data_IF_253561213083
#
_entry.id   IF_253561213083
#
_cell.length_a   1.000
_cell.length_b   1.000
_cell.length_c   1.000
_cell.angle_alpha   90.00
_cell.angle_beta   90.00
_cell.angle_gamma   90.00
#
_symmetry.space_group_name_H-M   'P 1'
#
loop_
_entity.id
_entity.type
_entity.pdbx_description
1 polymer ?
#
# COMPACT_ATOMS: atom_id res chain seq x y z
N UNK A 1 26.49 16.44 67.84
CA UNK A 1 27.80 16.17 67.40
C UNK A 1 27.41 15.00 66.44
N UNK A 2 26.75 15.36 65.39
CA UNK A 2 27.14 14.35 64.63
C UNK A 2 27.61 14.00 63.31
N UNK A 3 28.67 13.30 62.64
CA UNK A 3 29.45 13.77 61.54
C UNK A 3 28.82 13.16 60.81
N UNK A 4 28.35 13.11 59.33
CA UNK A 4 28.42 12.93 58.20
C UNK A 4 29.28 11.77 57.63
N UNK A 5 28.09 11.01 56.98
CA UNK A 5 29.03 9.84 55.98
C UNK A 5 28.16 9.71 54.71
N UNK A 6 28.72 10.74 53.35
CA UNK A 6 27.57 10.75 52.42
C UNK A 6 27.83 9.65 51.51
N UNK A 7 26.90 8.91 51.39
CA UNK A 7 27.08 8.04 50.18
C UNK A 7 26.30 8.67 48.99
N UNK A 8 27.11 8.77 48.17
CA UNK A 8 26.72 9.39 46.58
C UNK A 8 26.03 7.95 45.69
N UNK A 9 24.68 8.57 45.92
CA UNK A 9 23.66 7.85 44.63
C UNK A 9 23.78 8.47 43.32
N UNK A 10 25.15 7.43 42.83
CA UNK A 10 25.18 7.79 41.14
C UNK A 10 24.17 7.24 41.02
N UNK A 11 22.62 7.50 40.65
CA UNK A 11 22.03 7.41 39.71
C UNK A 11 22.28 7.23 38.44
N UNK A 12 22.48 6.56 37.47
CA UNK A 12 22.52 6.08 36.44
C UNK A 12 21.78 6.37 35.62
N UNK A 13 20.62 7.11 34.76
CA UNK A 13 19.93 7.00 34.18
C UNK A 13 19.44 5.78 33.30
N UNK A 14 18.30 5.11 33.38
CA UNK A 14 18.32 3.73 32.55
C UNK A 14 18.26 4.27 31.00
N UNK A 15 19.13 3.00 30.09
CA UNK A 15 18.89 3.79 29.31
C UNK A 15 17.69 3.64 28.48
N UNK A 16 17.42 4.76 27.34
CA UNK A 16 16.54 4.37 26.40
C UNK A 16 16.63 3.21 25.65
N UNK A 17 15.44 2.62 25.05
CA UNK A 17 15.49 1.15 24.34
C UNK A 17 15.72 1.49 23.29
N UNK A 18 17.20 1.97 22.94
CA UNK A 18 17.52 1.45 21.78
C UNK A 18 18.69 0.59 21.55
N UNK A 19 17.94 -0.07 20.18
CA UNK A 19 18.78 -1.10 19.74
C UNK A 19 20.28 -1.15 19.57
N UNK A 20 20.52 -0.01 19.32
CA UNK A 20 22.44 0.21 19.39
C UNK A 20 23.39 -0.37 20.32
N UNK A 21 22.58 -0.75 21.46
CA UNK A 21 22.85 -1.13 22.87
C UNK A 21 23.84 -2.75 22.77
N UNK A 22 22.47 -3.58 21.73
CA UNK A 22 22.59 -5.44 21.60
C UNK A 22 23.87 -5.30 19.97
N UNK A 23 23.30 -4.13 19.37
CA UNK A 23 24.28 -4.44 18.07
C UNK A 23 25.70 -4.21 18.76
N UNK A 24 26.19 -2.92 19.32
CA UNK A 24 27.44 -2.31 19.85
C UNK A 24 28.17 -3.60 20.39
N UNK A 25 27.32 -4.70 21.38
CA UNK A 25 27.73 -5.94 21.94
C UNK A 25 28.23 -7.16 21.06
N UNK A 26 27.37 -7.18 20.05
CA UNK A 26 27.20 -8.09 19.18
C UNK A 26 28.87 -8.20 17.97
N UNK A 27 28.79 -6.77 17.87
CA UNK A 27 29.89 -6.12 17.33
C UNK A 27 31.27 -6.86 17.73
N UNK A 28 31.69 -7.03 18.69
CA UNK A 28 33.14 -7.88 19.91
C UNK A 28 33.08 -8.97 19.71
N UNK A 29 32.26 -9.73 18.96
CA UNK A 29 32.11 -11.40 18.87
C UNK A 29 32.92 -11.82 17.64
N UNK A 30 33.37 -12.82 17.71
CA UNK A 30 34.05 -13.48 16.03
C UNK A 30 32.88 -14.42 15.53
N UNK A 31 32.96 -14.28 14.29
CA UNK A 31 31.82 -15.51 13.80
C UNK A 31 32.18 -16.75 14.24
N UNK A 32 31.25 -17.72 14.45
CA UNK A 32 31.87 -18.82 15.12
C UNK A 32 32.74 -19.47 13.49
N UNK A 33 34.10 -20.51 14.18
CA UNK A 33 34.43 -21.60 13.12
C UNK A 33 34.00 -22.96 12.95
N UNK A 34 34.54 -23.57 12.39
CA UNK A 34 33.89 -25.65 12.15
C UNK A 34 34.28 -25.64 13.38
N UNK A 35 35.60 -25.25 14.52
CA UNK A 35 36.12 -26.27 14.98
C UNK A 35 35.39 -25.61 16.68
N UNK A 36 34.82 -24.67 16.35
CA UNK A 36 34.04 -24.32 17.87
C UNK A 36 32.74 -24.25 17.78
N UNK A 37 32.24 -25.19 16.56
CA UNK A 37 30.78 -26.24 16.76
C UNK A 37 30.77 -27.48 17.23
N UNK A 38 31.91 -27.89 17.54
CA UNK A 38 32.62 -29.42 17.99
C UNK A 38 31.46 -30.35 17.31
N UNK A 39 31.95 -30.28 15.99
CA UNK A 39 31.23 -31.57 15.77
C UNK A 39 29.91 -31.88 15.82
N UNK A 40 28.51 -30.79 16.29
CA UNK A 40 27.34 -30.63 16.03
C UNK A 40 26.83 -30.37 15.13
N UNK A 41 26.03 -31.89 14.77
CA UNK A 41 25.29 -31.59 13.34
C UNK A 41 25.03 -31.37 13.14
N UNK A 42 23.42 -30.46 13.80
CA UNK A 42 23.22 -29.14 13.08
C UNK A 42 23.54 -27.77 12.18
N UNK A 43 24.33 -27.82 13.42
CA UNK A 43 25.73 -25.88 13.69
C UNK A 43 26.47 -26.24 12.24
N UNK A 44 26.79 -27.55 12.16
CA UNK A 44 27.98 -27.51 10.62
C UNK A 44 26.76 -27.77 9.56
N UNK A 45 25.86 -28.68 9.70
CA UNK A 45 25.18 -28.04 8.87
C UNK A 45 24.44 -26.63 8.00
N UNK A 46 24.59 -25.86 9.23
CA UNK A 46 23.84 -24.49 9.13
C UNK A 46 25.38 -23.61 8.59
N UNK A 47 26.64 -23.92 9.08
CA UNK A 47 28.12 -23.37 8.88
C UNK A 47 28.06 -24.25 7.53
N UNK A 48 27.89 -25.00 6.45
CA UNK A 48 28.09 -25.30 5.42
C UNK A 48 27.36 -24.65 4.51
N UNK A 49 26.12 -24.44 4.77
CA UNK A 49 25.50 -23.57 3.93
C UNK A 49 25.93 -22.47 3.57
N UNK A 50 26.62 -21.63 4.73
CA UNK A 50 27.53 -20.41 3.91
C UNK A 50 28.43 -20.52 3.41
N UNK A 51 29.20 -21.91 3.12
CA UNK A 51 30.47 -21.67 2.57
C UNK A 51 30.95 -23.57 1.37
N UNK A 52 29.68 -23.91 1.51
CA UNK A 52 29.25 -24.80 0.11
C UNK A 52 28.41 -23.72 -1.69
N UNK A 53 27.48 -22.88 -0.61
CA UNK A 53 27.20 -22.28 -2.35
C UNK A 53 28.22 -21.14 -2.40
N UNK A 54 27.97 -20.89 -4.32
CA UNK A 54 28.75 -20.12 -4.53
C UNK A 54 28.16 -18.26 -3.93
N UNK A 55 27.00 -18.04 -3.89
CA UNK A 55 27.18 -16.99 -3.01
C UNK A 55 26.77 -16.75 -1.37
N UNK A 56 27.52 -15.91 -0.53
CA UNK A 56 27.32 -16.18 1.08
C UNK A 56 25.97 -15.61 1.43
N UNK A 57 24.99 -16.41 2.09
CA UNK A 57 24.17 -16.15 2.66
C UNK A 57 24.14 -15.50 3.93
N UNK A 58 25.47 -14.62 4.44
CA UNK A 58 25.24 -13.74 5.44
C UNK A 58 25.27 -14.29 6.67
N UNK A 59 25.70 -15.72 7.03
CA UNK A 59 25.93 -16.63 8.35
C UNK A 59 26.79 -15.56 9.49
N UNK A 60 28.21 -15.12 8.72
CA UNK A 60 28.88 -14.91 9.40
C UNK A 60 28.66 -13.80 10.60
N UNK A 61 27.88 -12.78 10.36
CA UNK A 61 27.34 -11.59 11.08
C UNK A 61 26.20 -12.67 11.98
N UNK A 62 25.51 -13.37 11.78
CA UNK A 62 24.15 -14.14 12.60
C UNK A 62 25.19 -15.36 13.24
N UNK A 63 25.96 -16.33 12.83
CA UNK A 63 26.07 -17.39 13.24
C UNK A 63 27.73 -16.62 14.60
N UNK A 64 27.67 -16.60 15.50
CA UNK A 64 28.83 -16.36 16.61
C UNK A 64 29.06 -16.69 17.52
N UNK A 65 30.28 -16.72 18.22
CA UNK A 65 31.03 -17.98 19.07
C UNK A 65 31.55 -16.83 20.00
N UNK A 66 30.49 -16.98 21.29
CA UNK A 66 30.94 -16.31 22.42
C UNK A 66 31.13 -16.77 23.35
N UNK A 67 32.57 -15.73 23.34
CA UNK A 67 33.64 -16.43 24.26
C UNK A 67 33.23 -15.95 25.65
N UNK A 68 32.80 -14.63 26.24
CA UNK A 68 32.53 -14.25 27.25
C UNK A 68 30.78 -14.25 27.58
N UNK A 69 30.40 -14.04 29.00
CA UNK A 69 28.82 -13.88 29.45
C UNK A 69 28.34 -13.07 28.55
N UNK A 70 26.68 -12.72 28.07
CA UNK A 70 26.21 -11.65 27.77
C UNK A 70 25.82 -11.25 28.84
N UNK A 71 25.60 -10.00 29.20
CA UNK A 71 24.86 -8.83 29.83
C UNK A 71 23.48 -8.48 29.09
N UNK A 72 22.33 -8.52 29.39
CA UNK A 72 20.66 -8.76 28.70
C UNK A 72 21.06 -6.72 28.48
N UNK A 73 21.02 -6.23 27.66
CA UNK A 73 20.53 -4.86 27.05
C UNK A 73 18.89 -4.30 27.47
N UNK A 74 17.83 -5.38 26.81
CA UNK A 74 16.46 -5.02 26.58
C UNK A 74 16.23 -6.39 27.20
N UNK A 75 14.61 -5.50 27.28
CA UNK A 75 13.70 -6.65 27.77
C UNK A 75 13.61 -6.48 29.27
N UNK A 76 12.66 -7.79 29.58
CA UNK A 76 12.40 -7.40 31.76
C UNK A 76 13.23 -7.69 32.34
N UNK A 77 14.77 -8.10 31.89
CA UNK A 77 15.84 -9.26 32.47
C UNK A 77 17.35 -7.69 32.37
N UNK A 78 16.69 -6.57 31.94
CA UNK A 78 18.01 -5.76 31.89
C UNK A 78 19.41 -5.58 33.15
N UNK A 79 20.09 -6.02 32.29
CA UNK A 79 21.23 -5.58 33.45
C UNK A 79 21.50 -7.00 33.94
N UNK A 80 20.75 -7.99 33.58
CA UNK A 80 21.64 -9.68 34.15
C UNK A 80 22.56 -10.20 33.33
N UNK A 81 23.34 -10.66 34.26
CA UNK A 81 23.88 -11.58 33.19
C UNK A 81 23.91 -13.03 32.78
N UNK A 82 24.11 -13.19 31.87
CA UNK A 82 23.52 -14.69 31.48
C UNK A 82 24.56 -15.61 30.86
N UNK A 83 24.79 -16.41 31.43
CA UNK A 83 26.00 -17.40 31.47
C UNK A 83 26.09 -17.97 29.75
N UNK A 84 26.64 -17.37 29.13
CA UNK A 84 26.63 -17.76 27.69
C UNK A 84 27.98 -18.08 27.59
N UNK A 85 29.11 -18.18 27.85
CA UNK A 85 30.40 -18.06 27.75
C UNK A 85 30.63 -19.63 27.12
N UNK A 86 31.38 -19.87 26.24
CA UNK A 86 31.27 -21.07 25.35
C UNK A 86 30.77 -20.97 24.53
N UNK A 87 29.30 -20.65 24.41
CA UNK A 87 28.25 -21.18 23.81
C UNK A 87 28.56 -20.35 21.95
N UNK A 88 27.82 -20.76 20.96
CA UNK A 88 27.43 -19.87 19.88
C UNK A 88 25.98 -19.88 20.04
N UNK A 89 25.66 -18.27 19.53
CA UNK A 89 24.83 -17.23 19.27
C UNK A 89 24.24 -17.31 18.07
N UNK A 90 23.36 -17.26 17.74
CA UNK A 90 22.46 -16.99 16.37
C UNK A 90 21.33 -15.36 16.77
N UNK A 91 21.93 -15.07 15.83
CA UNK A 91 21.46 -13.38 15.86
C UNK A 91 19.95 -13.27 15.05
N UNK A 92 19.17 -13.11 16.35
CA UNK A 92 17.40 -13.38 15.98
C UNK A 92 17.59 -11.71 15.41
N UNK A 93 16.52 -11.79 14.42
CA UNK A 93 16.61 -10.22 13.61
C UNK A 93 14.84 -9.81 13.83
N UNK A 94 14.29 -8.70 13.86
CA UNK A 94 12.91 -8.33 13.41
C UNK A 94 12.83 -8.06 12.03
N UNK A 95 11.43 -7.50 11.97
CA UNK A 95 10.84 -7.35 10.29
C UNK A 95 11.58 -6.42 9.52
N UNK A 96 12.40 -5.84 10.51
CA UNK A 96 13.26 -4.41 9.75
C UNK A 96 15.11 -4.13 9.81
N UNK A 97 14.83 -5.79 9.74
CA UNK A 97 16.22 -6.56 9.79
C UNK A 97 17.26 -6.09 10.40
N UNK A 98 16.86 -5.20 11.92
CA UNK A 98 17.32 -5.27 13.25
C UNK A 98 17.59 -6.42 14.39
N UNK A 99 19.25 -6.42 14.93
CA UNK A 99 19.11 -7.72 15.91
C UNK A 99 18.57 -7.04 16.98
N UNK A 100 17.22 -8.37 17.11
CA UNK A 100 16.59 -8.37 18.29
C UNK A 100 16.39 -8.94 19.47
N UNK A 101 17.03 -10.15 19.53
CA UNK A 101 17.53 -11.00 20.36
C UNK A 101 18.68 -11.78 19.90
N UNK A 102 19.16 -12.72 20.68
CA UNK A 102 20.33 -13.56 20.43
C UNK A 102 19.34 -14.58 21.11
N UNK A 103 19.82 -16.10 20.23
CA UNK A 103 19.48 -17.65 20.81
C UNK A 103 20.70 -18.65 20.93
N UNK A 104 20.94 -18.49 22.29
CA UNK A 104 22.93 -19.23 22.82
C UNK A 104 22.28 -20.89 22.96
N UNK A 105 23.45 -21.68 22.01
CA UNK A 105 23.43 -23.13 22.34
C UNK A 105 24.83 -23.76 22.46
N UNK A 106 24.51 -24.45 23.62
CA UNK A 106 25.79 -24.99 23.54
C UNK A 106 25.73 -26.97 22.70
N UNK A 107 27.09 -26.86 21.94
CA UNK A 107 26.95 -27.30 21.02
C UNK A 107 26.55 -28.52 21.72
N UNK A 108 26.18 -29.71 20.74
CA UNK A 108 26.53 -31.45 21.16
C UNK A 108 25.33 -31.61 22.77
N UNK A 109 24.69 -30.60 22.86
CA UNK A 109 23.95 -30.68 24.21
C UNK A 109 22.44 -30.69 23.38
N UNK A 110 21.43 -31.18 23.65
CA UNK A 110 20.13 -31.59 23.66
C UNK A 110 19.26 -30.36 25.08
N UNK A 111 19.61 -29.49 24.99
CA UNK A 111 19.24 -28.05 25.96
C UNK A 111 18.80 -26.45 25.27
N UNK A 112 17.42 -26.29 25.02
CA UNK A 112 16.55 -25.60 24.69
C UNK A 112 17.52 -23.85 24.57
N UNK A 113 17.90 -23.72 23.85
CA UNK A 113 18.37 -22.25 23.34
C UNK A 113 18.03 -21.48 25.10
N UNK A 114 19.57 -20.77 25.29
CA UNK A 114 19.06 -19.69 26.18
C UNK A 114 19.12 -17.92 25.41
N UNK A 115 17.81 -17.76 25.15
CA UNK A 115 17.25 -16.51 24.97
C UNK A 115 17.42 -14.98 25.76
N UNK A 116 18.24 -14.16 24.75
CA UNK A 116 18.27 -12.97 25.48
C UNK A 116 16.97 -11.76 25.97
N UNK A 117 16.52 -11.88 24.67
CA UNK A 117 14.88 -11.13 24.82
C UNK A 117 13.99 -11.27 24.69
N UNK A 118 12.70 -11.51 24.89
CA UNK A 118 11.59 -12.28 24.36
C UNK A 118 10.44 -11.47 23.99
N UNK A 119 11.11 -10.16 23.97
CA UNK A 119 9.95 -9.24 24.82
C UNK A 119 9.06 -8.75 22.92
N UNK A 120 9.66 -8.94 21.90
CA UNK A 120 9.59 -8.55 20.64
C UNK A 120 9.65 -9.76 20.03
N UNK A 121 8.70 -10.39 18.70
CA UNK A 121 8.60 -11.28 18.17
C UNK A 121 10.09 -11.09 17.20
N UNK A 122 10.44 -11.84 16.93
CA UNK A 122 12.41 -12.32 15.68
C UNK A 122 11.83 -13.44 15.48
N UNK A 123 12.94 -13.58 14.37
CA UNK A 123 13.58 -14.88 13.53
C UNK A 123 14.99 -15.38 13.67
N UNK A 124 15.31 -16.09 13.43
CA UNK A 124 16.90 -16.55 13.03
C UNK A 124 16.21 -16.77 11.36
N UNK A 125 16.98 -15.78 10.17
CA UNK A 125 17.10 -15.53 8.73
C UNK A 125 18.17 -16.17 8.23
N UNK A 126 17.60 -17.39 7.84
CA UNK A 126 18.88 -18.21 6.57
C UNK A 126 18.16 -17.37 5.24
N UNK A 127 19.31 -16.82 4.74
CA UNK A 127 19.33 -15.84 3.56
C UNK A 127 18.96 -14.23 3.37
N UNK A 128 18.50 -13.69 2.76
CA UNK A 128 18.20 -12.17 2.75
C UNK A 128 16.93 -11.70 2.56
N UNK A 129 16.14 -11.09 3.57
CA UNK A 129 15.35 -10.66 3.17
C UNK A 129 15.32 -9.69 2.28
N UNK A 130 14.73 -10.06 0.74
CA UNK A 130 14.50 -8.77 -0.01
C UNK A 130 12.84 -9.62 -0.90
N UNK A 131 12.65 -7.89 -1.58
CA UNK A 131 11.40 -8.44 -2.29
C UNK A 131 11.38 -9.18 -3.31
N UNK A 132 12.41 -9.92 -3.86
CA UNK A 132 12.40 -10.78 -4.91
C UNK A 132 12.40 -12.67 -4.37
N UNK A 133 12.78 -12.53 -2.50
CA UNK A 133 12.85 -13.58 -2.22
C UNK A 133 10.93 -13.85 -1.67
N UNK A 134 10.73 -15.40 -1.50
CA UNK A 134 9.31 -15.38 -1.23
C UNK A 134 9.99 -15.81 0.88
N UNK A 135 9.52 -15.63 1.72
CA UNK A 135 9.40 -15.23 3.17
C UNK A 135 8.50 -16.82 3.65
N UNK A 136 9.39 -17.64 4.01
CA UNK A 136 9.13 -19.18 4.49
C UNK A 136 9.38 -19.36 5.72
N UNK A 137 8.42 -19.50 7.01
CA UNK A 137 8.26 -19.90 8.04
C UNK A 137 8.16 -20.81 8.52
N UNK A 138 9.07 -21.30 9.77
CA UNK A 138 9.30 -22.70 10.24
C UNK A 138 9.73 -22.77 11.61
N UNK A 139 9.27 -23.87 12.62
CA UNK A 139 9.32 -23.94 13.70
C UNK A 139 10.75 -24.41 14.66
N UNK A 140 12.16 -25.65 13.61
CA UNK A 140 12.91 -25.90 13.79
C UNK A 140 13.98 -25.11 13.47
N UNK A 141 15.21 -25.31 13.85
CA UNK A 141 16.58 -24.83 12.76
C UNK A 141 16.79 -26.03 11.65
N UNK A 142 16.46 -27.18 12.38
CA UNK A 142 16.50 -28.14 11.08
C UNK A 142 15.96 -28.54 10.04
N UNK A 143 14.52 -27.93 10.29
CA UNK A 143 13.67 -27.63 9.16
C UNK A 143 14.19 -26.64 8.03
N UNK A 144 14.75 -25.52 9.16
CA UNK A 144 14.87 -24.11 8.13
C UNK A 144 16.29 -24.59 7.51
N UNK A 145 16.98 -25.22 7.83
CA UNK A 145 18.10 -25.45 6.87
C UNK A 145 18.01 -26.16 5.82
N UNK A 146 17.20 -27.72 6.33
CA UNK A 146 16.41 -28.53 5.02
C UNK A 146 15.72 -27.64 3.87
N UNK A 147 14.76 -26.99 4.30
CA UNK A 147 14.13 -26.37 3.62
C UNK A 147 14.63 -25.04 2.70
N UNK A 148 15.58 -24.45 3.24
CA UNK A 148 16.50 -23.74 2.87
C UNK A 148 17.09 -24.38 1.17
N UNK A 149 17.67 -25.14 2.01
CA UNK A 149 18.70 -26.41 0.83
C UNK A 149 17.48 -26.86 -0.38
N UNK A 150 16.54 -27.25 -0.03
CA UNK A 150 15.56 -27.86 -0.91
C UNK A 150 15.10 -26.65 -2.06
N UNK A 151 14.35 -25.34 -1.11
CA UNK A 151 14.20 -24.10 -1.95
C UNK A 151 15.18 -23.87 -2.81
N UNK A 152 16.18 -23.50 -2.41
CA UNK A 152 17.16 -22.58 -3.20
C UNK A 152 18.41 -23.53 -3.90
N UNK A 153 18.61 -24.66 -3.10
CA UNK A 153 19.83 -25.53 -4.16
C UNK A 153 19.18 -26.02 -5.08
N UNK A 154 18.26 -27.04 -4.91
CA UNK A 154 17.87 -28.59 -5.15
C UNK A 154 16.96 -27.48 -6.28
N UNK A 155 15.62 -26.92 -6.08
CA UNK A 155 14.51 -26.27 -6.77
C UNK A 155 14.79 -24.48 -7.76
N UNK A 156 15.95 -24.26 -7.25
CA UNK A 156 16.51 -22.63 -7.83
C UNK A 156 15.59 -22.00 -7.91
N UNK A 157 14.72 -21.49 -6.16
CA UNK A 157 13.53 -20.45 -6.32
C UNK A 157 13.83 -20.02 -5.19
N UNK A 158 14.14 -18.76 -5.87
CA UNK A 158 14.92 -17.89 -4.61
C UNK A 158 14.08 -17.50 -3.23
N UNK A 159 14.60 -17.99 -2.11
CA UNK A 159 13.71 -18.27 -0.66
C UNK A 159 14.19 -17.86 0.26
N UNK A 160 13.95 -17.64 1.38
CA UNK A 160 14.58 -17.00 2.28
C UNK A 160 13.50 -17.84 3.71
N UNK A 161 14.31 -17.88 4.87
CA UNK A 161 13.66 -19.11 5.70
C UNK A 161 13.79 -18.10 7.22
N UNK A 162 12.44 -18.08 7.89
CA UNK A 162 12.46 -17.45 8.92
C UNK A 162 12.52 -18.84 9.77
N UNK A 163 13.00 -19.06 10.64
CA UNK A 163 13.04 -19.99 12.15
C UNK A 163 12.92 -19.54 13.32
N UNK A 164 12.06 -20.15 13.47
CA UNK A 164 11.43 -19.32 15.16
C UNK A 164 11.96 -20.37 15.75
N UNK A 165 12.64 -19.90 16.94
CA UNK A 165 13.83 -20.12 17.64
C UNK A 165 13.22 -20.26 19.43
N UNK A 166 12.20 -19.52 19.54
CA UNK A 166 11.25 -19.30 20.78
C UNK A 166 10.19 -20.12 20.62
N UNK A 167 10.17 -21.06 21.60
CA UNK A 167 8.68 -22.40 21.24
C UNK A 167 7.69 -21.41 21.43
N UNK A 168 6.97 -20.68 22.47
CA UNK A 168 5.94 -19.98 22.32
C UNK A 168 5.96 -18.40 21.09
N UNK A 169 6.35 -18.11 20.22
CA UNK A 169 6.68 -16.91 19.82
C UNK A 169 6.26 -17.01 18.17
N UNK A 170 6.30 -18.79 17.50
CA UNK A 170 6.24 -19.29 16.13
C UNK A 170 5.10 -17.99 15.34
N UNK A 171 3.54 -17.75 16.14
CA UNK A 171 2.64 -17.14 15.87
C UNK A 171 3.08 -15.65 15.92
N UNK A 172 3.03 -15.22 17.05
CA UNK A 172 3.53 -14.05 16.82
C UNK A 172 5.05 -13.10 15.72
N UNK A 173 5.29 -13.96 15.44
CA UNK A 173 6.91 -14.15 14.64
C UNK A 173 6.26 -13.69 12.91
N UNK A 174 5.37 -14.71 12.96
CA UNK A 174 4.66 -15.00 11.64
C UNK A 174 4.25 -13.95 11.39
N UNK A 175 2.82 -13.47 12.34
CA UNK A 175 2.31 -12.01 12.30
C UNK A 175 3.34 -11.10 12.23
N UNK A 176 4.27 -10.34 12.73
CA UNK A 176 5.21 -9.85 12.64
C UNK A 176 5.64 -9.60 11.46
N UNK A 177 6.19 -10.80 10.78
CA UNK A 177 6.94 -10.59 9.45
C UNK A 177 5.66 -10.58 8.47
N UNK A 178 4.71 -10.87 8.35
CA UNK A 178 3.11 -10.58 7.58
C UNK A 178 3.23 -9.05 7.41
N UNK A 179 3.23 -8.35 8.03
CA UNK A 179 3.52 -6.66 8.16
C UNK A 179 4.14 -5.94 6.94
N UNK A 180 5.36 -6.43 6.95
CA UNK A 180 5.64 -6.45 5.90
C UNK A 180 5.94 -6.62 4.34
N UNK A 181 5.74 -8.59 4.36
CA UNK A 181 5.86 -9.26 3.34
C UNK A 181 5.12 -10.20 3.23
N UNK A 182 4.52 -11.13 2.53
CA UNK A 182 3.87 -12.24 2.22
C UNK A 182 4.89 -13.20 2.99
N UNK A 183 4.04 -14.09 4.27
CA UNK A 183 4.59 -14.98 4.81
C UNK A 183 4.18 -16.62 4.23
N UNK A 184 4.91 -17.40 3.96
CA UNK A 184 4.76 -18.66 3.55
C UNK A 184 5.13 -19.74 4.38
N UNK A 185 3.76 -20.70 4.67
CA UNK A 185 4.06 -21.76 6.00
C UNK A 185 3.55 -22.93 4.96
N UNK A 186 4.11 -24.23 5.37
CA UNK A 186 3.67 -25.45 5.27
C UNK A 186 2.68 -26.17 6.53
N UNK A 187 1.81 -26.40 6.14
CA UNK A 187 0.74 -26.92 6.94
C UNK A 187 0.48 -28.01 6.71
N UNK A 188 0.45 -29.34 7.56
CA UNK A 188 -0.76 -30.66 6.86
C UNK A 188 -2.27 -30.36 7.26
N UNK A 189 -2.80 -31.47 6.01
CA UNK A 189 -4.29 -30.84 6.75
C UNK A 189 -5.07 -31.40 7.56
N UNK A 190 -4.39 -32.27 8.87
CA UNK A 190 -4.75 -32.56 10.29
C UNK A 190 -4.38 -30.82 11.26
N UNK A 191 -3.77 -30.55 10.75
CA UNK A 191 -3.12 -28.97 11.34
C UNK A 191 -3.61 -27.96 10.68
N UNK A 192 -4.41 -28.02 10.15
CA UNK A 192 -5.13 -26.96 9.40
C UNK A 192 -5.75 -25.96 10.64
N UNK A 193 -6.69 -26.23 12.25
CA UNK A 193 -6.69 -25.79 12.79
C UNK A 193 -5.61 -24.65 13.24
N UNK A 194 -4.48 -24.77 13.35
CA UNK A 194 -3.51 -24.27 13.50
C UNK A 194 -3.44 -22.65 13.08
N UNK A 195 -4.05 -22.95 11.48
CA UNK A 195 -4.24 -21.37 10.83
C UNK A 195 -5.09 -20.45 11.20
N UNK A 196 -6.34 -21.00 11.90
CA UNK A 196 -7.03 -20.06 12.58
C UNK A 196 -6.96 -18.86 13.21
N UNK A 197 -5.80 -18.75 13.90
CA UNK A 197 -5.04 -17.51 14.30
C UNK A 197 -3.97 -16.59 13.49
N UNK A 198 -3.83 -17.17 12.21
CA UNK A 198 -3.50 -16.35 11.19
C UNK A 198 -4.81 -16.08 11.01
N UNK A 199 -5.82 -16.01 10.55
CA UNK A 199 -7.12 -15.47 9.92
C UNK A 199 -6.61 -13.49 9.66
N UNK A 200 -6.94 -13.22 8.33
CA UNK A 200 -6.87 -11.93 7.85
C UNK A 200 -5.26 -11.30 7.94
N UNK A 201 -4.24 -11.99 8.24
CA UNK A 201 -3.07 -11.79 8.33
C UNK A 201 -2.21 -11.98 6.90
N UNK A 202 -1.40 -11.42 6.38
CA UNK A 202 -1.16 -11.47 4.68
C UNK A 202 0.19 -12.77 5.45
N UNK A 203 -0.28 -13.63 4.50
CA UNK A 203 0.19 -15.21 5.05
C UNK A 203 -0.47 -15.91 3.56
N UNK A 204 0.40 -16.88 3.26
CA UNK A 204 -0.46 -18.00 2.24
C UNK A 204 0.20 -19.44 2.88
N UNK A 205 -0.67 -19.70 3.06
CA UNK A 205 -0.90 -21.47 4.17
C UNK A 205 -0.66 -22.41 3.06
N UNK A 206 0.54 -23.32 2.70
CA UNK A 206 0.41 -24.47 1.79
C UNK A 206 -0.35 -25.77 2.49
N UNK A 207 -1.05 -26.15 2.19
CA UNK A 207 -1.83 -27.03 2.87
C UNK A 207 -1.67 -28.36 1.85
N UNK A 208 -1.00 -29.36 2.64
CA UNK A 208 -0.56 -30.55 2.06
C UNK A 208 -1.07 -32.14 2.62
N UNK A 209 -0.55 -33.40 2.11
CA UNK A 209 -1.43 -34.27 3.15
C UNK A 209 -0.46 -34.97 3.77
N UNK A 210 0.79 -34.61 3.47
CA UNK A 210 2.01 -35.30 4.44
C UNK A 210 2.96 -33.97 4.05
N UNK A 211 3.85 -34.00 5.02
CA UNK A 211 4.92 -32.86 5.18
C UNK A 211 5.59 -32.69 4.25
N UNK A 212 5.57 -31.04 3.50
CA UNK A 212 6.28 -30.87 2.30
C UNK A 212 7.82 -31.07 2.45
N UNK A 213 8.04 -30.89 3.85
CA UNK A 213 9.95 -31.07 3.80
C UNK A 213 10.22 -32.55 3.60
N UNK A 214 9.42 -33.32 4.18
CA UNK A 214 9.40 -35.01 3.71
C UNK A 214 9.28 -35.42 2.59
N UNK A 215 7.94 -34.37 1.67
CA UNK A 215 7.82 -34.95 0.41
C UNK A 215 9.08 -34.82 -0.32
N UNK A 216 10.04 -33.48 -0.29
CA UNK A 216 11.04 -33.24 -0.73
C UNK A 216 11.93 -33.97 -0.59
N UNK A 217 12.28 -34.24 0.83
CA UNK A 217 13.57 -35.08 1.25
C UNK A 217 13.45 -36.54 0.14
N UNK A 218 11.94 -36.83 -0.39
CA UNK A 218 12.13 -38.26 -0.98
C UNK A 218 12.07 -37.99 -2.05
N UNK A 219 12.58 -37.18 -2.75
CA UNK A 219 12.78 -36.93 -3.98
C UNK A 219 11.59 -36.07 -4.85
N UNK A 220 10.73 -35.44 -4.21
CA UNK A 220 9.36 -34.66 -5.12
C UNK A 220 9.95 -33.46 -5.26
N UNK A 221 9.21 -32.76 -6.53
CA UNK A 221 9.86 -31.52 -6.91
C UNK A 221 8.95 -31.07 -6.27
N UNK A 222 9.25 -29.34 -6.33
CA UNK A 222 8.52 -28.40 -5.55
C UNK A 222 7.23 -28.50 -6.41
N UNK A 223 7.39 -28.35 -7.53
CA UNK A 223 6.20 -28.09 -8.50
C UNK A 223 5.43 -29.09 -8.38
N UNK A 224 5.68 -30.26 -7.91
CA UNK A 224 4.50 -31.50 -8.08
C UNK A 224 3.88 -31.43 -6.88
N UNK A 225 4.80 -31.17 -5.67
CA UNK A 225 3.91 -30.53 -4.21
C UNK A 225 2.95 -29.58 -4.07
N UNK A 226 3.56 -28.60 -4.90
CA UNK A 226 2.84 -27.33 -5.07
C UNK A 226 1.55 -27.70 -5.55
N UNK A 227 1.23 -28.54 -6.92
CA UNK A 227 0.43 -28.72 -7.83
C UNK A 227 -0.90 -29.52 -7.12
N UNK A 228 -0.29 -30.65 -5.77
CA UNK A 228 -1.38 -31.50 -5.19
C UNK A 228 -1.51 -30.20 -3.94
N UNK A 229 -0.99 -29.40 -3.64
CA UNK A 229 -1.64 -28.81 -2.32
C UNK A 229 -2.52 -28.15 -2.39
N UNK A 230 -3.15 -27.17 -1.31
CA UNK A 230 -4.11 -26.39 -1.47
C UNK A 230 -3.38 -25.20 -0.95
N UNK A 231 -3.69 -23.97 -1.64
CA UNK A 231 -2.81 -22.81 -1.15
C UNK A 231 -3.99 -22.02 -0.21
N UNK A 232 -3.85 -21.64 1.01
CA UNK A 232 -5.17 -20.92 1.46
C UNK A 232 -4.16 -19.19 1.65
N UNK A 233 -5.20 -18.80 0.77
CA UNK A 233 -4.74 -17.15 1.20
C UNK A 233 -5.55 -16.79 3.04
N UNK A 234 -4.90 -16.48 3.81
CA UNK A 234 -5.15 -15.96 5.23
C UNK A 234 -5.47 -14.75 4.74
N UNK A 235 -5.19 -14.12 4.30
CA UNK A 235 -5.56 -12.56 4.58
C UNK A 235 -7.13 -12.50 3.74
N UNK A 236 -7.90 -13.91 3.30
CA UNK A 236 -9.12 -13.37 2.89
C UNK A 236 -10.29 -14.43 3.90
N UNK A 237 -9.67 -15.39 4.76
CA UNK A 237 -10.19 -16.05 5.28
C UNK A 237 -10.27 -14.75 6.69
N UNK A 238 -9.49 -13.45 6.89
CA UNK A 238 -10.17 -12.42 8.02
C UNK A 238 -11.41 -11.57 7.83
N UNK A 239 -11.61 -11.34 6.41
CA UNK A 239 -12.84 -10.51 5.57
C UNK A 239 -14.12 -11.37 6.01
N UNK A 240 -15.45 -10.83 6.71
CA UNK A 240 -16.46 -11.08 6.20
C UNK A 240 -16.82 -11.06 4.84
N UNK A 241 -17.50 -12.07 4.38
CA UNK A 241 -18.14 -11.74 2.87
C UNK A 241 -18.61 -10.07 2.91
N UNK A 242 -18.45 -9.15 1.73
CA UNK A 242 -18.73 -8.46 1.58
C UNK A 242 -20.38 -8.44 1.42
N UNK A 243 -20.34 -7.25 1.76
CA UNK A 243 -22.15 -6.86 1.89
C UNK A 243 -22.43 -6.58 0.25
N UNK A 244 -23.68 -6.92 -0.03
CA UNK A 244 -24.36 -6.67 -1.35
C UNK A 244 -24.70 -5.26 -0.90
N UNK A 245 -23.95 -4.37 -1.77
CA UNK A 245 -24.06 -2.49 -2.33
C UNK A 245 -25.81 -2.69 -2.24
N UNK A 246 -26.63 -3.93 -2.97
CA UNK A 246 -27.57 -3.91 -3.57
C UNK A 246 -28.80 -4.09 -2.21
N UNK A 247 -28.81 -2.93 -1.30
CA UNK A 247 -30.90 -2.77 -0.41
C UNK A 247 -31.65 -3.16 -1.87
N UNK A 248 -32.25 -3.82 -2.64
CA UNK A 248 -33.36 -3.52 -3.12
C UNK A 248 -33.60 -2.48 -4.09
N UNK A 249 -33.53 -2.59 -5.41
CA UNK A 249 -33.18 -1.33 -6.55
C UNK A 249 -34.70 -0.53 -6.28
N UNK A 250 -35.12 0.64 -5.54
CA UNK A 250 -36.07 1.01 -5.46
C UNK A 250 -36.64 1.23 -7.08
N UNK A 251 -37.62 1.33 -7.46
CA UNK A 251 -38.06 1.03 -9.04
C UNK A 251 -38.26 2.26 -9.60
N UNK A 252 -36.78 2.67 -10.62
CA UNK A 252 -36.69 4.22 -10.81
C UNK A 252 -37.53 5.01 -10.73
N UNK A 253 -37.39 6.17 -10.20
CA UNK A 253 -38.63 7.29 -10.29
C UNK A 253 -38.35 7.90 -11.75
N UNK A 254 -39.79 7.77 -12.30
CA UNK A 254 -39.98 7.88 -13.83
C UNK A 254 -39.50 9.57 -13.95
N UNK A 255 -38.73 9.63 -15.19
CA UNK A 255 -39.09 10.73 -16.02
C UNK A 255 -40.15 11.94 -15.94
N UNK A 256 -40.20 12.86 -15.05
CA UNK A 256 -41.73 13.82 -15.49
C UNK A 256 -41.69 14.18 -16.53
N UNK A 257 -41.96 13.56 -17.69
CA UNK A 257 -41.90 13.91 -18.96
C UNK A 257 -43.11 15.13 -19.12
N UNK A 258 -44.30 14.72 -18.45
CA UNK A 258 -45.95 15.50 -18.57
C UNK A 258 -45.51 16.79 -17.56
N UNK A 259 -44.64 16.90 -16.72
CA UNK A 259 -44.68 18.18 -15.86
C UNK A 259 -43.98 19.04 -17.10
N UNK A 260 -43.11 19.00 -18.39
CA UNK A 260 -43.29 20.00 -19.39
C UNK A 260 -44.62 19.98 -20.25
N UNK A 261 -45.17 21.67 -20.99
CA UNK A 261 -45.62 22.28 -21.14
C UNK A 261 -45.76 22.98 -22.53
N UNK A 262 -46.75 23.36 -22.83
CA UNK A 262 -46.62 24.09 -24.14
C UNK A 262 -45.68 23.99 -25.61
N UNK A 263 -44.78 24.78 -25.56
CA UNK A 263 -43.54 24.84 -26.80
C UNK A 263 -42.90 24.22 -26.11
N UNK A 264 -42.45 23.71 -25.11
CA UNK A 264 -41.23 22.82 -24.65
C UNK A 264 -41.29 21.48 -24.66
N UNK A 265 -42.30 21.25 -24.92
CA UNK A 265 -42.94 19.91 -24.54
C UNK A 265 -43.24 19.02 -25.95
N UNK A 266 -43.49 20.03 -26.92
CA UNK A 266 -43.79 19.48 -28.31
C UNK A 266 -42.03 19.85 -29.08
N UNK A 267 -41.05 20.38 -28.77
CA UNK A 267 -39.83 20.88 -29.22
C UNK A 267 -38.89 19.31 -28.51
N UNK A 268 -39.26 18.47 -27.23
CA UNK A 268 -38.92 17.54 -26.67
C UNK A 268 -39.19 16.58 -27.39
N UNK A 269 -40.36 16.44 -27.61
CA UNK A 269 -41.24 15.05 -28.75
C UNK A 269 -40.53 15.33 -30.04
N UNK A 270 -40.32 16.50 -30.89
CA UNK A 270 -39.50 16.55 -31.63
C UNK A 270 -38.06 16.21 -32.09
N UNK A 271 -37.09 16.66 -30.70
CA UNK A 271 -35.89 16.01 -30.61
C UNK A 271 -35.91 14.57 -30.46
N UNK A 272 -36.61 13.64 -29.76
CA UNK A 272 -36.73 12.82 -29.25
C UNK A 272 -37.18 11.88 -30.88
N UNK A 273 -38.15 12.46 -31.65
CA UNK A 273 -38.29 11.79 -32.83
C UNK A 273 -36.93 11.77 -34.25
N UNK A 274 -36.83 13.13 -34.33
CA UNK A 274 -35.33 13.06 -34.89
C UNK A 274 -33.69 12.49 -34.40
N UNK A 275 -33.75 12.59 -33.27
CA UNK A 275 -32.54 11.73 -32.67
C UNK A 275 -32.63 10.46 -32.13
N UNK A 276 -33.96 9.76 -32.56
CA UNK A 276 -34.62 8.45 -32.01
C UNK A 276 -33.78 8.31 -30.44
N UNK A 277 -34.34 9.13 -29.44
CA UNK A 277 -34.02 9.29 -28.27
C UNK A 277 -35.47 9.11 -27.44
N UNK A 278 -34.74 8.83 -26.09
CA UNK A 278 -36.05 8.86 -25.22
C UNK A 278 -36.66 10.12 -24.85
N UNK A 279 -37.94 10.28 -24.31
CA UNK A 279 -38.07 11.66 -24.26
C UNK A 279 -37.96 12.15 -22.98
N UNK A 280 -37.18 11.07 -21.92
CA UNK A 280 -36.52 11.58 -20.86
C UNK A 280 -35.19 12.08 -21.12
N UNK A 281 -34.32 11.54 -22.32
CA UNK A 281 -33.07 12.02 -22.52
C UNK A 281 -33.26 13.44 -23.06
N UNK A 282 -34.09 13.66 -23.76
CA UNK A 282 -34.57 14.74 -24.83
C UNK A 282 -34.58 15.80 -23.98
N UNK A 283 -35.83 15.46 -22.72
CA UNK A 283 -35.97 16.71 -21.69
C UNK A 283 -35.02 17.24 -21.20
N UNK A 284 -33.96 15.85 -20.37
CA UNK A 284 -32.64 16.42 -19.98
C UNK A 284 -31.71 17.67 -21.07
N UNK A 285 -32.20 17.37 -22.27
CA UNK A 285 -30.71 18.31 -23.11
C UNK A 285 -31.63 19.73 -23.05
N UNK A 286 -33.03 19.67 -22.88
CA UNK A 286 -33.58 20.84 -23.07
C UNK A 286 -33.68 21.74 -21.62
N UNK A 287 -33.52 20.97 -20.62
CA UNK A 287 -33.77 21.56 -19.17
C UNK A 287 -32.27 22.13 -18.87
N UNK A 288 -31.01 21.57 -19.58
CA UNK A 288 -29.33 22.27 -19.55
C UNK A 288 -29.31 23.13 -20.62
N UNK A 289 -30.16 23.20 -21.76
CA UNK A 289 -30.19 23.93 -22.61
C UNK A 289 -30.97 25.33 -22.11
N UNK A 290 -32.09 24.95 -21.26
CA UNK A 290 -32.50 26.31 -20.35
C UNK A 290 -31.86 26.80 -19.44
N UNK A 291 -30.86 25.80 -18.63
CA UNK A 291 -30.47 26.36 -17.22
C UNK A 291 -29.09 27.21 -17.99
N UNK A 292 -28.77 26.98 -19.05
CA UNK A 292 -27.18 27.44 -19.54
C UNK A 292 -27.91 29.27 -20.25
N UNK A 293 -29.11 29.28 -20.41
CA UNK A 293 -29.81 30.42 -20.39
C UNK A 293 -30.18 31.30 -19.37
N UNK A 294 -30.72 30.44 -18.58
CA UNK A 294 -30.78 31.27 -17.14
C UNK A 294 -30.17 31.36 -16.40
N UNK A 295 -29.06 30.71 -16.61
CA UNK A 295 -27.28 30.99 -15.43
C UNK A 295 -27.44 32.07 -15.10
N UNK A 296 -27.06 33.16 -16.66
CA UNK A 296 -27.34 34.31 -16.85
C UNK A 296 -27.64 35.79 -15.71
N UNK A 297 -29.37 35.36 -14.93
CA UNK A 297 -30.02 35.62 -15.13
C UNK A 297 -30.19 35.79 -13.61
N UNK A 298 -29.84 34.87 -12.94
CA UNK A 298 -30.20 33.97 -11.52
C UNK A 298 -28.85 33.58 -10.58
N UNK A 299 -29.26 33.95 -9.69
CA UNK A 299 -27.79 33.75 -8.42
C UNK A 299 -28.60 32.56 -7.45
N UNK A 300 -28.12 31.42 -6.83
CA UNK A 300 -28.47 31.15 -5.95
C UNK A 300 -28.27 31.80 -4.23
N UNK A 301 -29.63 32.04 -3.35
CA UNK A 301 -28.96 32.05 -2.12
C UNK A 301 -28.59 30.88 -1.29
N UNK A 302 -27.05 31.68 -0.83
CA UNK A 302 -26.62 30.61 -0.01
C UNK A 302 -26.65 31.32 1.31
N UNK A 303 -27.39 30.93 2.60
CA UNK A 303 -27.67 31.59 3.51
C UNK A 303 -27.50 33.18 3.52
N UNK A 304 -26.53 34.16 3.55
CA UNK A 304 -26.66 35.88 3.35
C UNK A 304 -25.72 36.09 2.47
N UNK A 305 -25.23 35.18 1.51
CA UNK A 305 -24.56 35.63 0.33
C UNK A 305 -25.74 34.80 -0.85
N UNK A 306 -24.48 35.35 -2.29
CA UNK A 306 -25.80 35.37 -3.09
C UNK A 306 -24.45 34.50 -4.34
N UNK A 307 -24.64 33.16 -4.90
CA UNK A 307 -23.70 32.60 -6.12
C UNK A 307 -24.04 32.33 -7.21
N UNK A 308 -23.14 32.53 -8.12
CA UNK A 308 -24.59 32.36 -9.45
C UNK A 308 -25.03 30.86 -9.48
N UNK A 309 -26.15 30.70 -10.09
CA UNK A 309 -26.98 29.08 -10.45
C UNK A 309 -26.29 28.77 -10.98
N UNK A 310 -26.21 27.04 -10.56
CA UNK A 310 -25.79 25.79 -11.24
C UNK A 310 -26.47 24.72 -11.46
N UNK A 311 -26.41 24.18 -13.01
CA UNK A 311 -27.20 22.78 -12.98
C UNK A 311 -26.28 21.62 -13.65
N UNK A 312 -25.85 20.99 -12.50
CA UNK A 312 -25.59 20.22 -13.02
C UNK A 312 -25.99 18.87 -13.54
N UNK A 313 -26.03 17.79 -15.23
CA UNK A 313 -27.02 16.86 -15.15
C UNK A 313 -26.56 15.73 -15.76
N UNK A 314 -26.26 14.71 -14.78
CA UNK A 314 -26.01 13.51 -15.44
C UNK A 314 -27.13 12.67 -15.98
N UNK A 315 -26.67 12.05 -17.06
CA UNK A 315 -27.47 10.86 -17.86
C UNK A 315 -26.42 9.82 -18.62
N UNK A 316 -26.83 8.76 -17.60
CA UNK A 316 -26.62 7.63 -18.73
C UNK A 316 -27.15 6.85 -19.72
N UNK A 317 -26.38 6.43 -20.61
CA UNK A 317 -27.11 5.93 -21.95
C UNK A 317 -26.09 5.18 -22.56
N UNK A 318 -26.33 4.16 -23.04
CA UNK A 318 -25.38 3.33 -24.27
C UNK A 318 -24.73 4.20 -24.90
N UNK A 319 -23.52 3.27 -25.44
CA UNK A 319 -22.82 3.94 -26.67
C UNK A 319 -23.93 3.78 -27.93
N UNK A 320 -24.15 5.32 -28.80
CA UNK A 320 -24.63 5.27 -30.26
C UNK A 320 -26.17 5.53 -30.14
N UNK A 321 -26.41 5.71 -28.72
CA UNK A 321 -27.85 6.13 -27.59
C UNK A 321 -28.19 7.44 -28.29
N UNK A 322 -27.54 8.24 -29.08
CA UNK A 322 -27.93 9.63 -29.92
C UNK A 322 -27.93 10.63 -28.88
N UNK A 323 -27.22 10.47 -27.62
CA UNK A 323 -27.23 11.58 -26.65
C UNK A 323 -26.38 12.94 -27.66
N UNK A 324 -24.85 12.70 -28.21
CA UNK A 324 -24.40 13.75 -28.57
C UNK A 324 -25.38 14.57 -29.57
N UNK A 325 -26.19 13.75 -30.44
CA UNK A 325 -26.82 13.99 -31.63
C UNK A 325 -28.12 15.51 -31.09
N UNK A 326 -29.02 14.78 -30.31
CA UNK A 326 -29.97 15.17 -29.15
C UNK A 326 -29.52 16.36 -28.23
N UNK A 327 -28.36 16.74 -27.94
CA UNK A 327 -27.32 17.62 -27.45
C UNK A 327 -27.02 18.64 -28.19
N UNK A 328 -26.56 18.29 -29.53
CA UNK A 328 -26.38 18.97 -30.69
C UNK A 328 -27.58 19.39 -31.19
N UNK A 329 -28.95 19.30 -30.96
CA UNK A 329 -30.13 20.38 -31.57
C UNK A 329 -30.39 20.90 -30.43
N UNK A 330 -30.62 20.45 -29.60
CA UNK A 330 -31.10 21.16 -28.27
C UNK A 330 -30.16 22.08 -28.09
N UNK A 331 -28.82 22.31 -28.40
CA UNK A 331 -27.94 23.78 -28.23
C UNK A 331 -27.85 24.12 -29.38
N UNK A 332 -28.70 23.94 -30.31
CA UNK A 332 -28.12 24.65 -31.64
C UNK A 332 -27.82 26.61 -31.62
N UNK A 333 -28.79 26.82 -31.07
CA UNK A 333 -28.71 28.03 -31.42
C UNK A 333 -27.74 28.85 -30.03
N UNK A 334 -27.65 28.18 -28.79
CA UNK A 334 -26.60 28.66 -27.87
C UNK A 334 -25.20 28.71 -28.66
N UNK A 335 -24.87 27.38 -29.16
CA UNK A 335 -23.34 27.01 -30.03
C UNK A 335 -23.36 28.39 -31.09
N UNK A 336 -24.35 28.32 -31.90
CA UNK A 336 -24.24 29.50 -33.02
C UNK A 336 -24.24 30.80 -32.67
N UNK A 337 -24.70 31.27 -31.67
CA UNK A 337 -24.41 32.53 -30.61
C UNK A 337 -23.53 32.44 -30.09
N UNK A 338 -22.43 31.88 -29.35
CA UNK A 338 -21.05 31.32 -28.87
C UNK A 338 -20.31 31.78 -30.00
N UNK A 339 -20.76 31.06 -30.93
CA UNK A 339 -19.53 31.17 -32.55
C UNK A 339 -19.52 32.90 -32.90
N UNK A 340 -20.62 33.09 -32.91
CA UNK A 340 -20.67 34.55 -33.51
C UNK A 340 -20.01 35.62 -32.99
N UNK A 341 -20.23 35.28 -31.02
CA UNK A 341 -19.22 35.94 -30.42
C UNK A 341 -17.82 36.05 -30.62
N UNK A 342 -17.32 34.91 -30.93
CA UNK A 342 -16.12 34.33 -30.67
C UNK A 342 -15.84 34.91 -31.66
N UNK A 343 -16.72 35.25 -33.34
CA UNK A 343 -15.40 35.30 -34.41
C UNK A 343 -15.81 36.91 -34.18
N UNK A 344 -16.63 37.90 -33.92
CA UNK A 344 -16.53 39.26 -33.63
C UNK A 344 -15.40 39.43 -32.57
N UNK A 345 -15.02 38.68 -31.85
CA UNK A 345 -13.65 38.97 -30.71
C UNK A 345 -12.43 38.60 -31.46
N UNK A 346 -12.49 37.61 -32.38
CA UNK A 346 -11.69 37.61 -33.14
C UNK A 346 -11.07 38.95 -34.67
N UNK A 347 -12.24 39.05 -35.31
CA UNK A 347 -12.34 40.40 -35.98
C UNK A 347 -11.78 41.71 -34.84
N UNK A 348 -11.85 41.93 -34.07
CA UNK A 348 -11.36 42.80 -33.13
C UNK A 348 -9.77 42.78 -32.54
N UNK A 349 -9.74 41.60 -32.24
CA UNK A 349 -8.37 41.48 -32.05
C UNK A 349 -7.48 41.28 -33.14
N UNK A 350 -7.65 41.25 -34.08
CA UNK A 350 -7.06 41.53 -35.76
C UNK A 350 -7.17 42.86 -36.37
N UNK A 351 -7.75 43.39 -35.84
CA UNK A 351 -7.96 45.51 -35.76
C UNK A 351 -7.12 45.59 -34.38
N UNK A 352 -6.92 45.19 -33.65
CA UNK A 352 -6.26 45.95 -32.14
C UNK A 352 -4.98 45.38 -32.28
N UNK A 353 -4.51 44.61 -33.09
CA UNK A 353 -3.08 43.74 -33.76
C UNK A 353 -2.86 44.28 -34.46
N UNK A 354 -3.54 44.78 -35.91
CA UNK A 354 -3.01 45.68 -36.52
C UNK A 354 -2.67 47.10 -36.40
N UNK A 355 -3.57 47.99 -35.74
CA UNK A 355 -3.46 49.23 -35.15
C UNK A 355 -2.16 48.87 -34.12
N UNK A 356 -1.74 48.62 -33.17
CA UNK A 356 -0.61 48.21 -32.46
C UNK A 356 0.57 48.00 -33.30
N UNK A 357 0.30 47.19 -34.29
CA UNK A 357 1.49 46.75 -35.33
C UNK A 357 2.19 48.41 -35.92
N UNK A 358 1.21 49.17 -35.58
CA UNK A 358 1.14 50.70 -36.73
C UNK A 358 1.98 51.43 -35.95
N UNK A 359 1.90 51.28 -34.63
CA UNK A 359 2.41 52.59 -33.15
C UNK A 359 3.90 52.04 -32.73
N UNK A 360 4.88 52.90 -32.96
CA UNK A 360 6.12 52.67 -31.61
C UNK A 360 6.46 53.86 -30.45
N UNK A 361 7.11 53.06 -29.83
CA UNK A 361 7.66 54.57 -28.97
C UNK A 361 6.61 54.57 -27.52
N UNK A 362 6.51 56.08 -27.86
CA UNK A 362 5.35 56.77 -26.80
C UNK A 362 4.00 56.57 -26.59
N UNK A 363 3.67 56.43 -28.13
CA UNK A 363 2.44 56.22 -29.00
C UNK A 363 1.70 54.71 -28.37
N UNK A 364 2.87 53.83 -28.84
CA UNK A 364 2.40 52.79 -28.53
C UNK A 364 2.13 52.62 -26.86
N UNK A 365 2.75 52.99 -25.72
CA UNK A 365 2.55 53.03 -24.37
C UNK A 365 1.16 53.57 -24.39
N UNK A 366 0.74 54.98 -25.00
CA UNK A 366 -0.57 55.52 -24.60
C UNK A 366 -1.18 54.72 -25.20
N UNK A 367 -1.47 54.46 -26.29
CA UNK A 367 -2.67 53.21 -27.30
C UNK A 367 -2.66 51.94 -26.19
N UNK A 368 -1.58 51.40 -25.19
CA UNK A 368 -2.08 50.48 -24.86
C UNK A 368 -2.73 50.71 -23.44
N UNK A 369 -2.46 51.58 -22.76
CA UNK A 369 -3.47 52.18 -21.57
C UNK A 369 -4.90 53.03 -21.90
N UNK A 370 -4.93 53.60 -23.46
CA UNK A 370 -6.17 53.56 -23.77
C UNK A 370 -7.37 52.88 -24.63
N UNK A 371 -6.44 51.68 -25.41
CA UNK A 371 -7.00 50.85 -25.93
C UNK A 371 -6.76 49.23 -24.97
N UNK A 372 -7.14 48.42 -24.49
CA UNK A 372 -7.27 47.72 -23.67
C UNK A 372 -7.47 46.54 -24.73
N UNK A 373 -6.45 45.27 -24.90
CA UNK A 373 -6.72 44.52 -25.73
C UNK A 373 -7.83 43.99 -25.84
N UNK A 374 -8.83 43.31 -26.75
CA UNK A 374 -10.10 42.61 -26.64
C UNK A 374 -10.29 41.46 -25.82
N UNK A 375 -11.05 41.18 -24.92
CA UNK A 375 -11.31 39.72 -24.39
C UNK A 375 -11.67 38.50 -24.96
N UNK A 376 -11.18 37.63 -24.80
CA UNK A 376 -11.82 36.17 -24.97
C UNK A 376 -13.06 35.52 -24.49
N UNK A 377 -14.26 36.09 -25.44
CA UNK A 377 -15.00 35.18 -24.40
C UNK A 377 -15.35 33.38 -24.33
N UNK A 378 -14.09 33.21 -24.58
CA UNK A 378 -13.96 31.41 -24.25
C UNK A 378 -13.25 31.55 -23.02
N UNK A 379 -12.54 32.17 -22.28
CA UNK A 379 -11.89 32.65 -21.35
C UNK A 379 -12.66 32.37 -19.88
N UNK A 380 -12.54 31.01 -18.81
CA UNK A 380 -13.07 31.10 -18.08
C UNK A 380 -13.39 32.60 -16.92
N UNK A 381 -12.50 32.65 -16.63
CA UNK A 381 -12.33 34.01 -15.90
C UNK A 381 -13.61 35.02 -16.58
N UNK A 382 -14.22 35.03 -17.33
CA UNK A 382 -14.98 36.00 -18.20
C UNK A 382 -16.45 35.70 -18.15
N UNK A 383 -16.75 34.19 -18.18
CA UNK A 383 -18.23 33.66 -17.84
C UNK A 383 -18.97 34.07 -16.49
N UNK A 384 -17.47 34.85 -15.59
CA UNK A 384 -18.08 34.99 -14.30
C UNK A 384 -18.66 36.75 -14.28
N UNK A 385 -17.58 37.22 -15.19
CA UNK A 385 -17.47 38.88 -15.01
C UNK A 385 -18.29 39.94 -15.99
N UNK A 386 -18.67 39.19 -17.09
CA UNK A 386 -19.90 39.56 -17.83
C UNK A 386 -20.89 39.70 -17.07
N UNK A 387 -21.42 39.58 -15.79
CA UNK A 387 -22.69 39.64 -15.42
C UNK A 387 -22.50 40.25 -13.83
N UNK A 388 -21.23 41.08 -13.82
CA UNK A 388 -21.34 42.40 -13.08
C UNK A 388 -21.66 43.72 -13.88
N UNK A 389 -20.91 43.94 -15.35
CA UNK A 389 -20.71 45.25 -15.62
C UNK A 389 -21.86 45.16 -16.67
N UNK A 390 -23.67 45.00 -16.40
CA UNK A 390 -24.41 44.90 -17.20
C UNK A 390 -25.61 45.24 -16.35
N UNK A 391 -25.57 46.15 -15.35
CA UNK A 391 -26.54 46.90 -14.55
C UNK A 391 -26.38 48.49 -14.96
N UNK A 392 -27.52 48.86 -15.53
CA UNK A 392 -28.15 49.75 -15.72
C UNK A 392 -29.65 49.50 -15.40
#
# INVERSE_FOLDING_TARGET
MTIEMNKSCTREKAPTSDSKGLIAKLSDYQPATGESLADDAVLNQLYDLEYFLDQPIGLNSKLLYLHDNISITNGRNIGEIMPTKDMIGLVLIDNQEQPASLACFNPNRDSKPLITDVSQPCAFVIGDISQDRQLWAVDTLEDGINLYHQLNVISMQPATILVNLITWQFEPMVKHFAEVQTVYLNVTVDKRHKLDKLAGENVKAILTTFDMLIELQAGKLLDEVMAEATVIDMQDEGWDDPESLANNPSEPTPYPIEAWQGLLRRVIEKISYHAQVTPAMAGQCILGALAHMGQRFIDAPIGHTHMPASLYLITEGESGSGKSFAMNLSHYQIKANEHKHYNTYLERLNQWEADKASLKGRELKDFLSTNPKPHNPTDPCCQIRTIKLGRF
#
